data_IF_179742678472
#
_entry.id   IF_179742678472
#
_cell.length_a   1.000
_cell.length_b   1.000
_cell.length_c   1.000
_cell.angle_alpha   90.00
_cell.angle_beta   90.00
_cell.angle_gamma   90.00
#
_symmetry.space_group_name_H-M   'P 1'
#
loop_
_entity.id
_entity.type
_entity.pdbx_description
1 polymer ?
#
# COMPACT_ATOMS: atom_id res chain seq x y z
N UNK A 1 8.81 -5.42 9.59
CA UNK A 1 8.89 -6.89 9.49
C UNK A 1 9.80 -7.27 8.22
N UNK A 2 10.38 -8.19 7.80
CA UNK A 2 10.72 -8.74 6.39
C UNK A 2 10.44 -9.76 6.27
N UNK A 3 10.39 -10.45 5.01
CA UNK A 3 10.05 -11.48 4.20
C UNK A 3 11.49 -11.78 3.72
N UNK A 4 12.65 -12.81 4.38
CA UNK A 4 13.52 -13.45 3.93
C UNK A 4 13.66 -14.44 2.74
N UNK A 5 12.30 -14.64 2.10
CA UNK A 5 11.89 -15.49 1.58
C UNK A 5 12.12 -15.25 -0.24
N UNK A 6 12.58 -15.96 -1.10
CA UNK A 6 12.25 -15.51 -2.57
C UNK A 6 11.01 -16.10 -3.52
N UNK A 7 10.79 -15.83 -4.38
CA UNK A 7 9.40 -15.98 -5.18
C UNK A 7 9.27 -17.87 -5.46
N UNK A 8 10.29 -18.70 -5.22
CA UNK A 8 10.01 -20.03 -5.31
C UNK A 8 9.59 -20.72 -4.14
N UNK A 9 9.82 -19.34 -3.22
CA UNK A 9 9.19 -20.09 -1.59
C UNK A 9 7.12 -20.11 -1.34
N UNK A 10 7.01 -19.36 -2.56
CA UNK A 10 5.64 -19.64 -2.70
C UNK A 10 4.61 -18.67 -1.08
N UNK A 11 5.67 -18.42 -0.43
CA UNK A 11 5.25 -17.53 0.82
C UNK A 11 4.26 -16.79 0.69
N UNK A 12 3.32 -16.72 2.05
CA UNK A 12 2.27 -15.52 1.84
C UNK A 12 2.90 -14.07 2.23
N UNK A 13 4.27 -13.92 2.63
CA UNK A 13 4.48 -12.88 3.26
C UNK A 13 5.57 -12.04 1.59
N UNK A 14 5.25 -12.12 0.89
CA UNK A 14 6.37 -11.36 -0.20
C UNK A 14 4.95 -11.11 -0.92
N UNK A 15 5.27 -9.67 -0.78
CA UNK A 15 4.22 -8.63 -1.68
C UNK A 15 4.13 -9.36 -3.49
N UNK A 16 2.61 -9.29 -3.89
CA UNK A 16 1.45 -8.81 -3.48
C UNK A 16 0.54 -9.47 -2.18
N UNK A 17 0.97 -10.58 -1.92
CA UNK A 17 0.76 -11.31 -0.98
C UNK A 17 0.68 -10.43 0.30
N UNK A 18 -0.47 -9.92 1.49
CA UNK A 18 -0.97 -9.21 2.15
C UNK A 18 -0.34 -9.62 3.38
N UNK A 19 0.19 -11.17 3.70
CA UNK A 19 0.39 -11.39 5.31
C UNK A 19 1.51 -10.48 5.98
N UNK A 20 2.45 -9.91 5.68
CA UNK A 20 3.10 -8.97 6.11
C UNK A 20 2.23 -7.61 6.74
N UNK A 21 1.29 -6.90 6.00
CA UNK A 21 0.55 -6.05 6.09
C UNK A 21 -0.75 -6.62 7.42
N UNK A 22 -0.48 -7.79 7.01
CA UNK A 22 -1.81 -8.15 8.57
C UNK A 22 -1.11 -8.24 9.97
N UNK A 23 -0.11 -8.68 9.53
CA UNK A 23 1.09 -8.69 10.46
C UNK A 23 1.57 -7.39 11.42
N UNK A 24 1.70 -6.49 10.62
CA UNK A 24 1.81 -5.52 10.59
C UNK A 24 0.79 -4.44 11.94
N UNK A 25 -0.73 -4.54 11.35
CA UNK A 25 -1.73 -4.57 11.91
C UNK A 25 -2.00 -4.95 13.02
N UNK A 26 -1.90 -5.93 13.37
CA UNK A 26 -1.92 -7.16 14.42
C UNK A 26 -0.82 -6.54 15.35
N UNK A 27 0.95 -6.57 14.99
CA UNK A 27 1.53 -6.24 16.01
C UNK A 27 1.84 -4.64 16.41
N UNK A 28 1.38 -3.85 16.05
CA UNK A 28 0.87 -2.80 16.50
C UNK A 28 -0.20 -2.08 16.16
N UNK A 29 -1.09 -2.82 16.32
CA UNK A 29 -2.46 -2.17 16.32
C UNK A 29 -2.95 -0.89 15.50
N UNK A 30 -2.75 -1.26 14.49
CA UNK A 30 -3.19 -0.86 13.30
C UNK A 30 -4.57 -1.04 12.75
N UNK A 31 -5.10 0.27 12.20
CA UNK A 31 -6.67 0.25 11.62
C UNK A 31 -6.07 0.42 10.17
N UNK A 32 -6.14 -0.74 9.47
CA UNK A 32 -5.94 -0.61 8.36
C UNK A 32 -6.63 0.39 7.35
N UNK A 33 -8.61 -0.09 7.48
CA UNK A 33 -9.02 0.89 6.81
C UNK A 33 -8.91 2.29 6.86
N UNK A 34 -8.33 3.25 8.24
CA UNK A 34 -7.86 4.52 8.08
C UNK A 34 -6.32 4.54 7.79
N UNK A 35 -5.72 3.28 6.98
CA UNK A 35 -4.29 3.67 7.16
C UNK A 35 -3.82 3.87 5.63
N UNK A 36 -2.81 4.42 5.19
CA UNK A 36 -2.58 4.28 3.62
C UNK A 36 -0.94 3.39 3.39
N UNK A 37 -1.07 3.03 2.18
CA UNK A 37 0.34 2.53 1.71
C UNK A 37 0.72 3.80 0.55
N UNK A 38 1.71 4.05 0.38
CA UNK A 38 2.29 5.23 -0.84
C UNK A 38 3.42 4.35 -1.10
N UNK A 39 3.39 3.71 -2.00
CA UNK A 39 4.78 2.99 -2.86
C UNK A 39 4.73 3.09 -4.39
N UNK A 40 5.93 3.64 -5.34
CA UNK A 40 6.49 3.08 -6.79
C UNK A 40 6.53 2.11 -7.25
N UNK A 41 6.21 0.81 -6.30
CA UNK A 41 5.89 -0.37 -6.80
C UNK A 41 4.19 -1.00 -6.62
N UNK A 42 4.24 -1.68 -8.10
CA UNK A 42 2.63 -2.24 -8.32
C UNK A 42 2.61 -3.29 -7.11
N UNK A 43 3.32 -4.10 -7.46
CA UNK A 43 3.10 -5.02 -5.65
C UNK A 43 3.04 -4.51 -4.10
N UNK A 44 3.15 -3.45 -4.17
CA UNK A 44 3.27 -2.88 -2.83
C UNK A 44 1.29 -2.56 -3.41
N UNK A 45 1.15 -1.76 -3.72
CA UNK A 45 0.00 -0.91 -4.23
C UNK A 45 -1.22 -1.94 -4.27
N UNK A 46 -0.83 -3.41 -5.04
CA UNK A 46 -1.46 -4.24 -5.03
C UNK A 46 -1.90 -4.89 -3.59
N UNK A 47 -0.44 -5.38 -2.73
CA UNK A 47 -1.05 -5.61 -1.58
C UNK A 47 -1.76 -4.97 -0.72
N UNK A 48 -1.87 -3.40 -0.54
CA UNK A 48 -2.68 -2.43 0.09
C UNK A 48 -4.14 -2.92 -0.55
N UNK A 49 -4.50 -2.55 -1.69
CA UNK A 49 -5.61 -2.89 -1.95
C UNK A 49 -6.29 -3.79 -1.70
N UNK A 50 -5.72 -4.94 -1.54
CA UNK A 50 -5.69 -6.50 -0.99
C UNK A 50 -6.18 -6.56 0.12
N UNK A 51 -5.57 -5.47 1.38
CA UNK A 51 -5.69 -5.71 2.90
C UNK A 51 -6.47 -4.66 3.62
N UNK A 52 -7.40 -4.12 2.85
CA UNK A 52 -8.08 -2.38 3.66
C UNK A 52 -7.15 -1.13 3.18
N UNK A 53 -5.93 -1.04 3.62
CA UNK A 53 -5.83 0.54 3.06
C UNK A 53 -5.39 1.20 2.21
N UNK A 54 -5.91 2.54 1.98
CA UNK A 54 -5.82 3.14 0.79
C UNK A 54 -4.49 3.28 0.07
N UNK A 55 -4.53 2.41 -0.77
CA UNK A 55 -2.51 2.40 -1.43
C UNK A 55 -3.34 3.57 -2.62
N UNK A 56 -1.63 4.36 -2.59
CA UNK A 56 -1.04 5.25 -3.70
C UNK A 56 -0.31 4.51 -4.38
N UNK A 57 -0.32 4.42 -5.52
CA UNK A 57 0.96 4.08 -6.66
C UNK A 57 1.68 5.37 -6.81
N UNK A 58 2.57 5.65 -6.31
CA UNK A 58 3.56 6.80 -7.71
C UNK A 58 4.27 6.38 -8.78
N UNK A 59 4.18 7.25 -9.87
CA UNK A 59 4.44 7.02 -11.43
C UNK A 59 5.74 6.64 -11.25
N UNK A 60 6.35 5.56 -11.63
CA UNK A 60 7.80 5.38 -11.67
C UNK A 60 7.95 4.32 -13.25
N UNK A 61 9.04 3.93 -13.12
CA UNK A 61 9.40 2.63 -13.88
C UNK A 61 9.06 1.54 -13.52
N UNK A 62 8.27 1.43 -11.95
CA UNK A 62 8.85 -0.15 -11.44
C UNK A 62 6.95 -0.42 -11.32
N UNK A 63 6.17 0.60 -11.88
CA UNK A 63 4.52 0.37 -11.85
C UNK A 63 4.12 -0.60 -13.05
N UNK A 64 5.24 -1.11 -13.26
CA UNK A 64 4.61 -2.41 -14.60
C UNK A 64 3.80 -1.87 -15.67
N UNK A 65 2.93 -2.39 -15.61
CA UNK A 65 1.87 -2.00 -16.47
C UNK A 65 0.39 -1.20 -16.21
N UNK A 66 0.66 -1.20 -14.76
CA UNK A 66 -0.28 0.02 -14.27
C UNK A 66 -0.07 1.59 -14.44
N UNK A 67 -1.34 2.19 -14.35
CA UNK A 67 -1.32 4.11 -14.47
C UNK A 67 -0.41 3.94 -12.77
N UNK A 68 0.66 4.90 -12.97
CA UNK A 68 0.24 5.21 -11.53
C UNK A 68 -0.92 6.40 -10.88
N UNK A 69 -1.06 6.14 -9.55
CA UNK A 69 -2.54 6.75 -9.08
C UNK A 69 -2.50 8.54 -9.21
N UNK A 70 -1.01 8.89 -8.95
CA UNK A 70 0.07 10.68 -8.83
C UNK A 70 1.23 10.42 -9.28
N UNK A 71 1.67 11.22 -9.49
CA UNK A 71 2.84 11.49 -10.66
C UNK A 71 4.22 11.89 -9.09
N UNK A 72 3.92 12.26 -8.28
CA UNK A 72 5.11 11.71 -6.81
C UNK A 72 4.55 11.64 -5.70
N UNK A 73 5.56 12.19 -4.43
CA UNK A 73 4.87 11.58 -3.52
C UNK A 73 4.41 13.45 -2.73
N UNK A 74 4.90 14.34 -3.10
CA UNK A 74 3.62 15.73 -2.74
C UNK A 74 2.47 15.09 -2.72
N UNK A 75 2.41 15.16 -4.07
CA UNK A 75 0.83 14.81 -4.85
C UNK A 75 0.53 13.88 -4.25
N UNK A 76 0.87 12.91 -3.30
CA UNK A 76 0.43 11.88 -2.74
C UNK A 76 -0.31 12.38 -1.35
N UNK A 77 0.94 13.09 -0.91
CA UNK A 77 0.49 14.10 0.36
C UNK A 77 -1.12 14.71 0.29
N UNK A 78 -1.34 15.35 -0.94
CA UNK A 78 -2.07 16.49 -1.03
C UNK A 78 -3.30 15.20 -1.05
N UNK A 79 -3.47 14.33 -2.12
CA UNK A 79 -4.68 13.53 -1.97
C UNK A 79 -4.54 12.87 -0.51
N UNK A 80 -3.66 12.53 -0.09
CA UNK A 80 -3.83 12.24 1.59
C UNK A 80 -4.61 12.84 1.99
N UNK A 81 -4.33 13.97 2.47
CA UNK A 81 -5.05 15.39 3.09
C UNK A 81 -6.83 15.33 2.80
N UNK A 82 -6.78 15.52 1.07
CA UNK A 82 -8.15 15.10 0.75
C UNK A 82 -9.13 14.14 0.92
N UNK A 83 -8.45 13.05 0.57
CA UNK A 83 -9.10 11.62 1.70
C UNK A 83 -9.70 11.80 2.81
N UNK A 84 -8.88 12.00 3.68
CA UNK A 84 -8.55 12.46 4.99
C UNK A 84 -10.13 13.20 5.59
N UNK A 85 -10.13 14.40 4.75
CA UNK A 85 -10.83 15.65 5.26
C UNK A 85 -12.53 15.49 4.40
N UNK A 86 -12.50 14.79 3.36
CA UNK A 86 -13.91 13.92 2.90
C UNK A 86 -14.13 13.02 3.61
N UNK A 87 -13.65 12.31 4.45
CA UNK A 87 -13.66 11.27 5.43
C UNK A 87 -13.95 11.54 6.76
N UNK A 88 -13.68 12.97 6.86
CA UNK A 88 -14.28 13.63 8.32
C UNK A 88 -15.58 14.10 8.49
N UNK A 89 -16.15 14.28 6.84
CA UNK A 89 -17.52 14.86 6.51
C UNK A 89 -18.65 14.13 7.14
N UNK A 90 -18.83 12.44 6.79
CA UNK A 90 -19.24 11.50 6.99
C UNK A 90 -19.61 11.49 8.52
#
# INVERSE_FOLDING_TARGET
>A
MVCPHDESDRCPCRKPRTALLFEAATKWHLDLDHSFIISNKWEDAEAGRMSGPTAILIRSPWVGQLKGDVDDLRTAVDEIKRITFERQKK
#
